data_IF_996437224575
#
_entry.id   IF_996437224575
#
_cell.length_a   1.000
_cell.length_b   1.000
_cell.length_c   1.000
_cell.angle_alpha   90.00
_cell.angle_beta   90.00
_cell.angle_gamma   90.00
#
_symmetry.space_group_name_H-M   'P 1'
#
loop_
_entity.id
_entity.type
_entity.pdbx_description
1 polymer ?
#
# COMPACT_ATOMS: atom_id res chain seq x y z
N UNK A 1 3.84 -8.65 -26.25
CA UNK A 1 5.39 -8.46 -25.70
C UNK A 1 6.11 -10.08 -25.95
N UNK A 2 7.44 -9.71 -26.02
CA UNK A 2 8.33 -11.11 -25.94
C UNK A 2 8.12 -11.57 -24.24
N UNK A 3 8.00 -12.70 -24.81
CA UNK A 3 8.21 -13.34 -22.85
C UNK A 3 9.69 -13.35 -22.09
N UNK A 4 9.43 -12.13 -21.86
CA UNK A 4 10.77 -11.90 -20.62
C UNK A 4 10.35 -12.32 -19.22
N UNK A 5 11.17 -13.13 -18.05
CA UNK A 5 10.48 -13.11 -17.21
C UNK A 5 10.60 -11.70 -16.67
N UNK A 6 9.63 -11.42 -15.47
CA UNK A 6 9.52 -10.02 -14.91
C UNK A 6 10.74 -9.89 -14.01
N UNK A 7 11.28 -8.73 -14.00
CA UNK A 7 12.38 -8.16 -13.12
C UNK A 7 12.40 -6.98 -12.46
N UNK A 8 13.28 -6.41 -11.80
CA UNK A 8 13.06 -5.16 -10.84
C UNK A 8 13.25 -4.08 -11.75
N UNK A 9 13.36 -4.19 -13.30
CA UNK A 9 13.36 -3.01 -14.07
C UNK A 9 11.76 -3.15 -14.40
N UNK A 10 11.06 -3.64 -14.67
CA UNK A 10 9.29 -3.72 -15.18
C UNK A 10 8.61 -2.96 -13.74
N UNK A 11 9.44 -3.55 -12.37
CA UNK A 11 8.44 -3.09 -11.51
C UNK A 11 8.23 -1.53 -11.79
N UNK A 12 9.29 -1.27 -11.69
CA UNK A 12 9.74 0.54 -11.80
C UNK A 12 9.10 0.88 -12.79
N UNK A 13 9.21 0.22 -14.49
CA UNK A 13 8.20 0.69 -15.12
C UNK A 13 6.76 0.73 -14.85
N UNK A 14 5.88 -0.27 -14.15
CA UNK A 14 4.73 -0.32 -13.67
C UNK A 14 4.48 1.02 -12.63
N UNK A 15 5.02 1.52 -11.98
CA UNK A 15 5.26 2.34 -10.99
C UNK A 15 5.38 3.67 -11.50
N UNK A 16 6.09 3.94 -12.80
CA UNK A 16 6.04 4.87 -13.34
C UNK A 16 4.82 4.61 -14.75
N UNK A 17 4.11 3.99 -15.11
CA UNK A 17 2.98 4.01 -15.74
C UNK A 17 1.79 4.00 -15.37
N UNK A 18 1.98 3.84 -13.90
CA UNK A 18 0.67 3.79 -13.15
C UNK A 18 0.79 5.66 -12.44
N UNK A 19 1.67 6.33 -12.52
CA UNK A 19 1.94 7.47 -11.81
C UNK A 19 1.79 7.27 -10.28
N UNK A 20 2.22 5.93 -9.57
CA UNK A 20 2.22 5.75 -8.13
C UNK A 20 3.46 6.23 -7.66
N UNK A 21 3.10 6.55 -6.07
CA UNK A 21 4.29 6.84 -5.09
C UNK A 21 4.98 5.29 -4.53
N UNK A 22 5.88 5.53 -4.38
CA UNK A 22 6.82 4.18 -3.78
C UNK A 22 5.91 3.26 -2.38
N UNK A 23 5.24 4.27 -1.81
CA UNK A 23 4.38 3.58 -0.77
C UNK A 23 3.37 2.73 -1.59
N UNK A 24 2.49 3.48 -2.39
CA UNK A 24 1.57 2.31 -3.21
C UNK A 24 1.68 1.58 -3.69
N UNK A 25 2.83 1.44 -4.34
CA UNK A 25 4.08 0.39 -5.36
C UNK A 25 4.08 -0.70 -4.54
N UNK A 26 4.54 -0.35 -3.07
CA UNK A 26 5.25 -1.36 -2.29
C UNK A 26 3.74 -2.18 -1.47
N UNK A 27 2.49 -1.63 -1.44
CA UNK A 27 1.57 -2.23 -0.59
C UNK A 27 0.82 -2.94 -1.67
N UNK A 28 0.70 -2.41 -2.61
CA UNK A 28 -0.14 -2.71 -4.00
C UNK A 28 0.60 -4.37 -3.89
N UNK A 29 1.82 -4.67 -4.34
CA UNK A 29 2.62 -5.55 -4.62
C UNK A 29 2.47 -6.65 -3.28
N UNK A 30 2.41 -6.10 -2.65
CA UNK A 30 2.39 -6.85 -1.34
C UNK A 30 4.01 -7.10 -1.14
N UNK A 31 5.00 -6.74 -0.92
CA UNK A 31 6.41 -6.48 -1.78
C UNK A 31 7.49 -5.28 -1.26
N UNK A 32 8.56 -5.69 -0.38
CA UNK A 32 9.39 -4.48 0.12
C UNK A 32 10.17 -4.05 -0.99
N UNK A 33 10.60 -2.53 -1.23
CA UNK A 33 11.93 -2.68 -2.07
C UNK A 33 12.82 -3.34 -2.42
N UNK A 34 13.41 -3.84 -1.44
CA UNK A 34 15.08 -4.75 -1.17
C UNK A 34 14.29 -5.99 -1.93
N UNK A 35 13.12 -6.63 -1.96
CA UNK A 35 12.74 -7.72 -2.52
C UNK A 35 12.64 -7.43 -4.41
N UNK A 36 12.51 -6.36 -4.68
CA UNK A 36 11.95 -6.11 -6.11
C UNK A 36 13.34 -6.14 -7.20
N UNK A 37 14.38 -6.31 -6.55
CA UNK A 37 15.82 -5.97 -7.02
C UNK A 37 15.71 -5.39 -7.88
N UNK A 38 16.41 -4.09 -7.75
CA UNK A 38 16.01 -2.27 -8.55
C UNK A 38 17.54 -2.07 -9.05
N UNK A 39 18.14 -2.40 -8.47
CA UNK A 39 19.85 -2.03 -8.33
C UNK A 39 20.69 -2.87 -8.81
N UNK A 40 21.46 -2.19 -9.43
CA UNK A 40 22.92 -3.65 -9.84
C UNK A 40 22.57 -4.96 -10.86
N UNK A 41 23.64 -5.80 -10.89
CA UNK A 41 23.55 -7.29 -11.38
C UNK A 41 22.23 -7.38 -11.13
N UNK A 42 21.70 -7.62 -9.80
CA UNK A 42 19.82 -7.98 -9.56
C UNK A 42 18.91 -7.27 -10.22
N UNK A 43 18.87 -6.20 -10.82
CA UNK A 43 17.87 -5.47 -11.36
C UNK A 43 17.85 -6.33 -12.70
N UNK A 44 18.28 -7.43 -13.49
CA UNK A 44 17.57 -7.93 -14.60
C UNK A 44 17.10 -9.59 -13.93
N UNK A 45 17.85 -10.09 -12.63
CA UNK A 45 16.97 -11.45 -12.43
C UNK A 45 15.15 -11.65 -11.98
N UNK A 46 14.74 -12.28 -12.30
CA UNK A 46 13.70 -12.74 -12.58
C UNK A 46 13.15 -12.27 -11.19
N UNK A 47 11.96 -11.52 -10.83
CA UNK A 47 11.73 -11.87 -9.27
C UNK A 47 11.24 -13.11 -9.15
N UNK A 48 10.11 -13.16 -7.83
CA UNK A 48 9.73 -14.28 -7.42
C UNK A 48 8.22 -14.15 -8.27
N UNK A 49 7.83 -16.07 -8.72
CA UNK A 49 6.30 -15.68 -9.72
C UNK A 49 5.48 -15.06 -9.13
N UNK A 50 5.27 -15.30 -7.77
CA UNK A 50 3.50 -14.63 -7.14
C UNK A 50 3.80 -12.96 -7.49
N UNK A 51 4.81 -12.27 -7.57
CA UNK A 51 4.99 -11.00 -7.65
C UNK A 51 5.06 -10.70 -9.23
N UNK A 52 5.71 -11.61 -10.01
CA UNK A 52 5.17 -11.54 -11.31
C UNK A 52 4.13 -11.60 -11.90
N UNK A 53 3.59 -12.17 -11.57
CA UNK A 53 1.76 -12.30 -12.16
C UNK A 53 1.04 -11.09 -11.14
N UNK A 54 1.50 -10.71 -10.28
CA UNK A 54 0.77 -9.22 -9.90
C UNK A 54 1.15 -8.02 -10.97
N UNK A 55 2.73 -7.78 -10.97
CA UNK A 55 3.42 -6.97 -12.06
C UNK A 55 2.52 -6.72 -13.99
N UNK A 56 2.45 -8.60 -14.08
CA UNK A 56 1.64 -8.70 -15.47
C UNK A 56 0.11 -7.94 -15.37
N UNK A 57 -0.24 -8.56 -14.49
CA UNK A 57 -1.87 -8.31 -14.02
C UNK A 57 -2.14 -7.03 -13.75
N UNK A 58 -0.90 -6.35 -13.25
CA UNK A 58 -1.25 -4.60 -13.36
C UNK A 58 -1.14 -3.77 -14.45
N UNK A 59 0.36 -4.45 -15.47
CA UNK A 59 0.69 -4.09 -16.49
C UNK A 59 0.01 -3.64 -17.77
N UNK A 60 -1.37 -5.30 -18.22
CA UNK A 60 -1.91 -5.35 -18.78
C UNK A 60 -3.29 -4.65 -18.59
N UNK A 61 -3.39 -4.86 -17.29
CA UNK A 61 -5.15 -3.70 -17.09
C UNK A 61 -4.56 -3.15 -15.40
N UNK A 62 -4.06 -1.62 -15.47
CA UNK A 62 -4.02 -0.97 -14.34
C UNK A 62 -5.06 -0.61 -13.24
N UNK A 63 -6.51 -0.71 -14.24
CA UNK A 63 -7.65 -0.32 -13.49
C UNK A 63 -7.97 -1.34 -11.83
N UNK A 64 -7.16 -2.96 -12.24
CA UNK A 64 -7.19 -3.69 -11.54
C UNK A 64 -6.38 -3.35 -10.34
N UNK A 65 -5.71 -2.30 -10.05
CA UNK A 65 -5.06 -2.14 -9.13
C UNK A 65 -6.01 -1.61 -7.76
N UNK A 66 -5.62 -2.20 -6.65
CA UNK A 66 -6.61 -2.04 -5.08
C UNK A 66 -6.18 -0.17 -4.69
N UNK A 67 -5.78 0.63 -5.38
CA UNK A 67 -5.53 1.82 -5.17
C UNK A 67 -6.62 1.99 -4.85
N UNK A 68 -7.22 3.31 -3.65
CA UNK A 68 -8.06 3.89 -3.63
C UNK A 68 -8.14 5.58 -4.57
N UNK A 69 -8.91 5.87 -4.86
CA UNK A 69 -8.76 7.48 -5.37
C UNK A 69 -8.55 8.10 -3.95
N UNK A 70 -7.67 8.91 -4.05
CA UNK A 70 -7.40 9.95 -3.40
C UNK A 70 -7.74 11.39 -3.38
N UNK A 71 -9.33 11.62 -2.68
CA UNK A 71 -9.38 13.32 -2.95
C UNK A 71 -7.94 14.40 -2.66
N UNK A 72 -8.18 15.28 -3.41
CA UNK A 72 -7.64 16.23 -3.19
C UNK A 72 -7.82 17.05 -2.38
N UNK A 73 -6.85 18.01 -2.22
CA UNK A 73 -7.46 19.08 -0.97
C UNK A 73 -8.86 19.79 -1.00
N UNK A 74 -9.34 20.16 -2.49
CA UNK A 74 -10.64 21.23 -2.96
C UNK A 74 -11.60 19.85 -2.56
N UNK A 75 -11.45 18.80 -2.81
CA UNK A 75 -12.75 17.94 -3.13
C UNK A 75 -12.96 17.68 -1.50
N UNK A 76 -12.09 17.63 -0.57
CA UNK A 76 -12.44 17.44 1.21
C UNK A 76 -13.22 19.03 1.33
N UNK A 77 -12.23 20.23 1.20
CA UNK A 77 -12.54 21.59 1.46
C UNK A 77 -13.86 21.15 1.39
N UNK A 78 -14.88 21.48 -0.01
CA UNK A 78 -15.87 21.57 -0.54
C UNK A 78 -16.91 20.36 -0.44
N UNK A 79 -16.23 19.63 0.17
CA UNK A 79 -17.68 18.21 0.97
C UNK A 79 -17.54 19.17 2.29
N UNK A 80 -16.45 19.39 3.07
CA UNK A 80 -16.65 20.09 4.32
C UNK A 80 -17.71 21.45 4.71
N UNK A 81 -17.33 22.11 3.53
CA UNK A 81 -17.55 23.49 4.09
C UNK A 81 -19.03 23.93 3.79
N UNK A 82 -20.67 22.98 2.98
CA UNK A 82 -21.31 22.73 3.27
C UNK A 82 -21.86 22.61 5.08
N UNK A 83 -21.46 21.53 5.26
CA UNK A 83 -21.72 21.06 6.62
C UNK A 83 -21.07 22.45 8.29
N UNK A 84 -19.84 22.72 7.71
CA UNK A 84 -19.17 23.82 8.39
C UNK A 84 -20.15 25.34 8.51
N UNK A 85 -20.52 25.25 7.34
CA UNK A 85 -21.69 27.00 7.29
C UNK A 85 -22.91 26.54 7.83
N UNK A 86 -23.54 25.69 7.91
CA UNK A 86 -24.93 25.01 9.22
C UNK A 86 -25.16 25.32 10.43
N UNK A 87 -23.48 24.98 11.01
CA UNK A 87 -23.11 25.00 12.48
C UNK A 87 -22.88 26.55 12.87
N UNK A 88 -22.17 27.11 11.49
CA UNK A 88 -20.96 28.42 12.38
C UNK A 88 -22.07 29.63 11.65
N UNK A 89 -23.37 29.51 11.66
CA UNK A 89 -24.01 30.83 10.76
C UNK A 89 -24.15 31.29 9.19
N UNK A 90 -23.51 30.11 8.47
CA UNK A 90 -23.24 30.49 7.15
C UNK A 90 -21.71 31.10 6.87
N UNK A 91 -21.38 31.02 7.86
CA UNK A 91 -19.92 31.35 8.02
C UNK A 91 -18.70 30.46 7.16
N UNK A 92 -18.00 30.63 5.55
CA UNK A 92 -17.25 29.71 5.36
C UNK A 92 -16.28 29.34 5.82
N UNK A 93 -15.57 27.61 6.02
CA UNK A 93 -15.19 27.49 6.24
C UNK A 93 -13.87 28.11 6.03
N UNK A 94 -12.68 28.32 6.62
CA UNK A 94 -11.45 29.19 6.34
C UNK A 94 -10.34 28.16 6.19
N UNK A 95 -9.34 28.40 4.85
CA UNK A 95 -8.40 27.74 4.38
C UNK A 95 -7.49 27.24 5.56
N UNK A 96 -7.46 28.34 6.56
CA UNK A 96 -6.71 28.46 7.69
C UNK A 96 -7.05 27.54 9.08
N UNK A 97 -8.50 27.22 9.12
CA UNK A 97 -9.18 26.27 9.76
C UNK A 97 -8.86 25.02 9.25
N UNK A 98 -9.16 25.07 7.99
CA UNK A 98 -8.63 23.42 7.02
C UNK A 98 -7.09 22.92 7.59
N UNK A 99 -6.01 23.73 7.76
CA UNK A 99 -4.70 23.43 8.09
C UNK A 99 -5.03 22.87 9.41
N UNK A 100 -5.49 23.40 10.21
CA UNK A 100 -5.72 22.87 11.75
C UNK A 100 -6.38 21.75 11.90
N UNK A 101 -7.51 21.55 11.53
CA UNK A 101 -8.46 20.12 10.72
C UNK A 101 -7.33 19.36 10.41
N UNK A 102 -6.22 19.57 9.68
CA UNK A 102 -5.67 18.59 9.14
C UNK A 102 -3.93 18.17 10.01
N UNK A 103 -4.30 18.88 11.26
CA UNK A 103 -2.75 18.38 12.01
C UNK A 103 -1.64 19.19 11.80
N UNK A 104 -2.11 19.99 10.82
CA UNK A 104 -0.80 20.86 10.93
C UNK A 104 -0.74 22.74 10.65
N UNK A 105 0.10 23.34 10.58
CA UNK A 105 0.19 24.80 10.57
C UNK A 105 -0.68 25.35 9.55
N UNK A 106 -1.15 26.66 9.65
CA UNK A 106 -2.22 27.14 9.69
C UNK A 106 -2.56 27.50 7.90
N UNK A 107 -0.98 27.86 7.42
CA UNK A 107 -0.78 28.26 5.94
C UNK A 107 -0.63 26.97 5.35
N UNK A 108 -1.37 25.79 5.58
CA UNK A 108 -0.92 24.71 5.08
C UNK A 108 -2.06 24.96 3.91
N UNK A 109 -3.13 24.82 4.80
CA UNK A 109 -4.49 24.72 3.60
C UNK A 109 -4.41 25.84 2.41
N UNK A 110 -4.15 26.84 2.97
CA UNK A 110 -3.68 27.98 1.78
C UNK A 110 -2.68 27.51 0.46
N UNK A 111 -1.48 27.19 1.12
CA UNK A 111 -0.86 26.76 0.08
C UNK A 111 -1.51 25.41 -0.68
N UNK A 112 -2.22 24.48 -0.54
CA UNK A 112 -3.21 23.23 -0.79
C UNK A 112 -4.21 23.94 -1.88
N UNK A 113 -4.59 24.92 -1.52
CA UNK A 113 -5.72 25.60 -2.50
C UNK A 113 -4.79 26.30 -3.53
N UNK A 114 -3.62 26.53 -3.39
CA UNK A 114 -2.82 27.41 -5.00
C UNK A 114 -2.02 26.41 -5.18
N UNK A 115 -2.28 24.97 -5.14
CA UNK A 115 -2.00 23.88 -5.91
C UNK A 115 -0.86 23.20 -5.01
N UNK A 116 -0.02 23.34 -4.20
CA UNK A 116 0.98 22.20 -3.08
C UNK A 116 1.09 21.46 -2.79
N UNK A 117 1.59 20.43 -3.43
CA UNK A 117 1.33 18.75 -3.07
C UNK A 117 1.38 18.92 -1.28
N UNK A 118 0.80 17.54 -1.62
CA UNK A 118 0.45 17.05 0.24
C UNK A 118 1.57 15.64 0.23
N UNK A 119 1.45 15.57 1.80
CA UNK A 119 2.41 14.35 1.69
C UNK A 119 1.78 13.00 1.56
N UNK A 120 1.87 11.71 1.72
CA UNK A 120 1.11 10.36 1.59
C UNK A 120 0.25 10.42 3.03
N UNK A 121 0.72 10.63 3.86
CA UNK A 121 -0.18 10.77 5.22
C UNK A 121 -1.12 11.65 4.93
N UNK A 122 -0.74 13.27 4.50
CA UNK A 122 -2.11 13.67 3.78
C UNK A 122 -3.36 13.27 3.57
N UNK A 123 -2.51 12.72 2.08
CA UNK A 123 -3.65 12.24 1.09
C UNK A 123 -4.24 10.85 1.94
N UNK A 124 -3.85 10.40 2.91
CA UNK A 124 -4.90 9.34 3.85
C UNK A 124 -5.87 9.91 4.59
N UNK A 125 -5.57 11.06 5.41
CA UNK A 125 -6.14 11.90 6.24
C UNK A 125 -7.54 12.58 5.58
N UNK A 126 -7.15 13.02 4.13
CA UNK A 126 -8.09 13.17 3.22
C UNK A 126 -9.11 12.14 2.67
N UNK A 127 -8.26 11.05 2.39
CA UNK A 127 -9.27 9.59 1.77
C UNK A 127 -10.03 9.34 3.21
N UNK A 128 -9.94 9.50 4.76
CA UNK A 128 -10.54 9.22 5.81
C UNK A 128 -11.75 10.18 6.03
N UNK A 129 -11.30 11.76 5.88
CA UNK A 129 -11.91 12.81 5.90
C UNK A 129 -13.58 12.55 5.12
N UNK A 130 -12.69 12.72 4.30
CA UNK A 130 -14.26 12.64 2.34
C UNK A 130 -15.02 11.05 3.07
N UNK A 131 -14.15 10.13 3.12
CA UNK A 131 -14.99 8.33 3.78
C UNK A 131 -16.43 8.72 4.56
N UNK A 132 -15.50 9.38 5.70
CA UNK A 132 -16.39 9.80 6.77
C UNK A 132 -17.58 10.76 6.97
N UNK A 133 -17.30 11.74 5.55
CA UNK A 133 -18.66 12.83 5.46
C UNK A 133 -19.25 12.33 4.50
N UNK A 134 -18.98 11.46 3.51
CA UNK A 134 -19.37 10.83 2.51
C UNK A 134 -20.49 9.69 2.58
N UNK A 135 -20.17 9.11 3.66
CA UNK A 135 -20.84 7.60 4.28
C UNK A 135 -21.29 8.29 5.90
N UNK A 136 -21.29 9.24 6.45
CA UNK A 136 -21.92 9.57 8.05
C UNK A 136 -22.51 10.91 8.02
N UNK A 137 -22.65 11.95 6.75
CA UNK A 137 -22.57 13.33 6.37
C UNK A 137 -22.34 14.56 7.33
N UNK A 138 -23.39 14.99 8.26
CA UNK A 138 -23.08 15.46 9.14
C UNK A 138 -22.88 15.01 10.43
N UNK A 139 -23.20 13.90 10.81
CA UNK A 139 -22.27 13.15 11.32
C UNK A 139 -21.03 12.76 11.50
N UNK A 140 -20.40 12.77 10.00
CA UNK A 140 -19.01 11.87 10.04
C UNK A 140 -18.48 13.79 9.82
N UNK A 141 -18.98 14.84 9.72
CA UNK A 141 -17.97 16.42 9.49
C UNK A 141 -17.75 16.74 11.43
N UNK A 142 -18.46 16.21 12.05
CA UNK A 142 -19.10 15.82 13.67
C UNK A 142 -17.88 15.24 14.29
N UNK A 143 -17.67 14.27 14.12
CA UNK A 143 -16.71 12.95 14.49
C UNK A 143 -15.24 13.57 13.73
N UNK A 144 -15.10 13.65 12.91
CA UNK A 144 -13.63 14.62 12.57
C UNK A 144 -13.58 15.84 13.48
N UNK A 145 -14.44 16.73 13.67
CA UNK A 145 -13.89 17.60 14.56
C UNK A 145 -13.94 17.15 15.84
N UNK A 146 -14.45 16.17 16.51
CA UNK A 146 -14.12 15.63 18.30
C UNK A 146 -12.86 14.51 17.36
N UNK A 147 -12.47 13.95 16.53
CA UNK A 147 -11.26 13.47 16.61
C UNK A 147 -9.91 14.82 16.93
N UNK A 148 -10.08 15.88 16.30
CA UNK A 148 -9.47 16.90 16.45
C UNK A 148 -9.23 17.39 17.60
N UNK A 149 -10.35 17.69 18.33
CA UNK A 149 -10.94 17.87 19.62
C UNK A 149 -10.19 17.22 20.55
N UNK A 150 -10.35 16.03 20.48
CA UNK A 150 -9.43 15.39 21.34
C UNK A 150 -8.03 14.91 21.46
N UNK A 151 -7.18 15.03 20.36
CA UNK A 151 -5.75 15.45 20.11
C UNK A 151 -5.74 17.03 20.63
N UNK A 152 -6.35 17.88 20.46
CA UNK A 152 -6.13 19.40 21.10
C UNK A 152 -5.63 18.98 22.47
N UNK A 153 -7.21 18.48 23.30
CA UNK A 153 -6.84 18.25 24.58
C UNK A 153 -6.06 17.76 24.87
N UNK A 154 -5.06 16.58 24.28
CA UNK A 154 -3.87 15.86 25.01
C UNK A 154 -2.58 16.72 24.71
N UNK A 155 -2.95 18.00 23.73
CA UNK A 155 -1.92 18.91 23.20
C UNK A 155 -1.61 20.17 24.04
N UNK A 156 -3.13 20.02 25.33
CA UNK A 156 -2.82 20.96 25.98
C UNK A 156 -3.39 22.29 25.75
N UNK A 157 -4.43 22.20 24.03
CA UNK A 157 -5.29 23.20 24.05
C UNK A 157 -6.73 22.95 24.26
N UNK A 158 -7.31 23.82 25.33
CA UNK A 158 -8.21 23.85 25.84
C UNK A 158 -9.33 22.92 25.72
N UNK A 159 -9.69 23.67 24.17
CA UNK A 159 -10.65 22.66 23.15
C UNK A 159 -10.43 23.74 21.63
N UNK A 160 -11.13 23.17 20.86
CA UNK A 160 -10.83 23.08 19.26
C UNK A 160 -10.94 24.45 19.04
N UNK A 161 -11.28 25.73 19.57
CA UNK A 161 -11.58 26.89 19.06
C UNK A 161 -10.49 27.83 19.64
N UNK A 162 -9.64 27.44 20.54
CA UNK A 162 -8.20 27.94 20.97
C UNK A 162 -7.25 26.98 19.98
N UNK A 163 -7.84 26.09 19.94
CA UNK A 163 -6.18 25.29 18.55
C UNK A 163 -6.68 26.23 17.23
N UNK A 164 -7.68 26.48 16.72
CA UNK A 164 -7.58 27.54 16.14
C UNK A 164 -7.22 28.84 15.94
N UNK A 165 -7.27 29.59 16.97
CA UNK A 165 -6.93 30.35 17.44
C UNK A 165 -5.41 30.35 17.35
N UNK A 166 -4.64 29.41 18.05
CA UNK A 166 -3.09 29.17 18.59
C UNK A 166 -2.33 28.70 16.61
N UNK A 167 -3.41 27.49 16.32
CA UNK A 167 -2.42 26.88 15.69
C UNK A 167 -2.08 25.84 16.29
N UNK A 168 -1.53 24.64 15.28
CA UNK A 168 -0.66 23.72 15.77
C UNK A 168 0.72 23.84 16.00
N UNK A 169 1.15 24.07 17.62
CA UNK A 169 2.90 24.13 17.68
C UNK A 169 3.84 23.26 17.69
N UNK A 170 3.70 22.33 16.68
CA UNK A 170 4.13 20.60 16.57
C UNK A 170 5.35 21.32 17.47
N UNK A 171 6.62 22.44 17.11
CA UNK A 171 8.09 22.24 17.80
C UNK A 171 7.87 23.03 19.55
N UNK A 172 6.77 23.36 19.41
CA UNK A 172 7.31 24.15 21.08
C UNK A 172 6.46 22.87 22.06
N UNK A 173 5.32 21.83 21.73
CA UNK A 173 4.49 20.95 22.44
C UNK A 173 5.47 19.52 22.72
N UNK A 174 6.70 19.35 21.41
CA UNK A 174 7.19 17.74 21.92
C UNK A 174 8.46 18.21 22.29
N UNK A 175 9.24 19.48 22.62
CA UNK A 175 10.60 19.67 23.10
C UNK A 175 10.31 19.78 25.21
N UNK A 176 8.77 20.51 25.16
CA UNK A 176 8.97 19.72 27.19
C UNK A 176 8.54 18.90 27.26
N UNK A 177 7.32 17.96 26.16
CA UNK A 177 7.37 16.77 26.82
C UNK A 177 8.52 15.22 26.55
N UNK A 178 9.58 16.02 26.09
CA UNK A 178 10.87 15.43 25.73
C UNK A 178 11.42 15.51 26.80
N UNK A 179 11.66 16.66 27.63
CA UNK A 179 12.27 16.94 29.15
C UNK A 179 11.34 16.16 29.95
N UNK A 180 10.39 16.24 29.82
CA UNK A 180 9.55 15.96 31.17
C UNK A 180 9.74 14.03 31.03
N UNK A 181 9.50 13.69 29.90
CA UNK A 181 9.86 11.95 29.44
C UNK A 181 11.41 11.82 29.75
N UNK A 182 12.40 12.67 29.66
CA UNK A 182 13.37 12.54 30.12
C UNK A 182 13.70 12.85 31.95
N UNK A 183 12.86 13.38 32.55
CA UNK A 183 12.98 13.59 33.97
C UNK A 183 12.24 12.62 34.89
N UNK A 184 10.78 12.27 34.08
CA UNK A 184 10.12 11.56 34.48
C UNK A 184 9.58 10.28 34.42
N UNK A 185 10.01 9.38 33.15
CA UNK A 185 10.20 8.66 32.04
C UNK A 185 8.55 8.25 31.22
N UNK A 186 7.83 9.33 32.32
CA UNK A 186 5.78 9.34 31.80
C UNK A 186 5.75 10.86 31.17
N UNK A 187 4.42 11.20 30.01
CA UNK A 187 4.16 12.38 29.77
C UNK A 187 2.88 12.43 30.52
N UNK A 188 2.76 13.64 31.33
CA UNK A 188 1.54 13.62 31.71
C UNK A 188 0.82 14.74 30.67
N UNK A 189 -0.74 14.56 30.31
CA UNK A 189 -1.27 15.59 29.60
C UNK A 189 -2.22 16.43 30.68
N UNK A 190 -2.42 17.60 30.42
CA UNK A 190 -2.99 18.37 31.20
C UNK A 190 -4.58 18.31 31.20
N UNK A 191 -5.42 17.55 29.70
CA UNK A 191 -6.63 17.55 30.17
C UNK A 191 -6.79 15.62 30.39
N UNK A 192 -5.94 15.17 30.50
CA UNK A 192 -6.18 13.86 30.54
C UNK A 192 -6.46 13.01 29.51
N UNK A 193 -6.04 11.65 29.12
CA UNK A 193 -6.16 10.79 27.60
C UNK A 193 -4.86 10.30 28.26
N UNK A 194 -4.39 9.31 27.07
CA UNK A 194 -3.27 9.18 26.40
C UNK A 194 -2.56 9.63 25.20
N UNK A 195 -1.68 10.14 24.83
CA UNK A 195 -1.25 10.93 23.58
C UNK A 195 -1.33 9.54 22.63
N UNK A 196 -1.58 9.58 21.26
CA UNK A 196 -0.88 9.02 20.64
C UNK A 196 0.44 8.54 20.32
N UNK A 197 0.87 7.25 20.95
CA UNK A 197 2.30 7.04 20.48
C UNK A 197 2.34 5.93 19.90
N UNK A 198 3.90 5.01 19.80
CA UNK A 198 3.83 3.60 19.17
C UNK A 198 3.41 2.75 19.77
N UNK A 199 3.00 2.99 20.90
CA UNK A 199 2.38 1.89 21.44
C UNK A 199 0.81 1.96 20.80
N UNK A 200 0.40 3.26 20.90
CA UNK A 200 -1.36 3.22 20.34
C UNK A 200 -1.45 2.37 19.34
N UNK A 201 -0.68 2.93 18.01
CA UNK A 201 -0.55 2.39 16.76
C UNK A 201 -0.34 1.47 16.55
N UNK A 202 0.71 0.43 17.51
CA UNK A 202 0.41 -1.03 17.58
C UNK A 202 -0.66 -1.88 18.12
N UNK A 203 -1.24 -0.67 19.21
CA UNK A 203 -2.71 -1.51 19.18
C UNK A 203 -3.44 -1.28 17.91
N UNK A 204 -3.69 -0.40 17.52
CA UNK A 204 -4.69 0.33 16.43
C UNK A 204 -4.09 -1.29 15.02
N UNK A 205 -2.95 -1.32 14.89
CA UNK A 205 -2.52 -2.73 14.10
C UNK A 205 -3.17 -4.02 14.61
N UNK A 206 -3.32 -4.13 15.69
CA UNK A 206 -3.22 -5.37 16.47
C UNK A 206 -4.89 -5.72 16.53
N UNK A 207 -5.80 -4.40 16.80
CA UNK A 207 -7.50 -4.61 16.70
C UNK A 207 -7.70 -4.54 15.40
N UNK A 208 -6.86 -3.86 14.27
CA UNK A 208 -7.49 -4.22 12.76
C UNK A 208 -7.34 -5.20 12.04
N UNK A 209 -6.45 -6.50 13.17
CA UNK A 209 -5.78 -7.44 12.49
C UNK A 209 -4.69 -7.22 10.93
N UNK A 210 -3.92 -5.70 11.18
CA UNK A 210 -3.43 -5.44 9.97
C UNK A 210 -1.83 -6.18 10.03
N UNK A 211 -1.60 -6.17 8.71
CA UNK A 211 0.26 -6.60 8.78
C UNK A 211 0.87 -4.82 8.68
N UNK A 212 2.49 -5.29 8.92
CA UNK A 212 3.07 -4.43 8.82
C UNK A 212 2.67 -2.99 7.74
N UNK A 213 2.58 -3.65 6.61
CA UNK A 213 2.97 -3.21 5.44
C UNK A 213 1.32 -2.68 5.52
N UNK A 214 0.34 -2.71 5.86
CA UNK A 214 -1.06 -2.66 5.95
C UNK A 214 -1.10 -1.34 6.83
N UNK A 215 -0.48 -1.23 7.59
CA UNK A 215 -0.56 -0.22 8.82
C UNK A 215 0.21 0.95 8.16
N UNK A 216 1.70 0.57 7.39
CA UNK A 216 2.22 1.55 7.02
C UNK A 216 1.72 2.71 5.93
N UNK A 217 0.62 1.67 5.12
CA UNK A 217 0.16 2.62 3.70
C UNK A 217 -1.14 3.31 4.36
N UNK A 218 -1.54 2.44 5.40
CA UNK A 218 -3.25 3.70 5.82
C UNK A 218 -2.69 4.54 6.27
N UNK A 219 -1.35 4.18 7.19
CA UNK A 219 -1.06 5.75 8.00
C UNK A 219 -0.40 6.64 7.26
N UNK A 220 0.31 6.11 5.83
CA UNK A 220 0.95 7.04 4.44
C UNK A 220 2.20 7.40 5.30
N UNK A 221 2.90 6.80 6.14
CA UNK A 221 3.64 6.70 7.03
C UNK A 221 5.03 5.73 7.46
N UNK A 222 6.12 6.07 7.35
CA UNK A 222 7.15 4.76 8.12
C UNK A 222 7.13 4.10 8.68
N UNK A 223 7.65 2.80 9.21
CA UNK A 223 8.10 2.21 10.38
C UNK A 223 9.07 3.07 11.14
N UNK A 224 9.58 3.94 11.02
CA UNK A 224 10.57 4.92 11.60
C UNK A 224 9.26 6.51 12.11
N UNK A 225 8.90 6.49 11.61
CA UNK A 225 7.98 7.59 11.92
C UNK A 225 7.41 7.65 13.31
N UNK A 226 6.74 6.07 13.27
CA UNK A 226 6.07 5.98 14.46
C UNK A 226 6.78 5.14 15.89
N UNK A 227 7.95 5.48 15.89
CA UNK A 227 8.99 5.12 17.27
C UNK A 227 8.63 3.98 17.82
N UNK A 228 8.47 2.95 17.56
CA UNK A 228 7.83 1.61 17.77
C UNK A 228 9.17 0.61 18.93
N UNK A 229 10.14 1.16 19.13
CA UNK A 229 11.20 0.60 19.70
C UNK A 229 11.89 1.87 20.92
N UNK A 230 12.24 1.25 22.20
CA UNK A 230 12.84 1.51 23.30
C UNK A 230 12.24 2.90 23.91
N UNK A 231 12.61 4.48 24.24
CA UNK A 231 11.92 5.59 24.61
C UNK A 231 11.54 6.02 24.05
N UNK A 232 11.73 6.21 22.55
CA UNK A 232 11.09 7.34 21.77
C UNK A 232 9.76 6.47 21.22
N UNK A 233 8.97 5.53 21.38
CA UNK A 233 8.14 4.39 21.87
C UNK A 233 7.02 5.16 22.21
N UNK A 234 7.35 5.84 23.84
CA UNK A 234 6.35 6.24 24.50
C UNK A 234 6.26 8.04 23.97
N UNK A 235 6.72 8.45 23.16
CA UNK A 235 6.64 9.80 22.57
C UNK A 235 5.66 10.02 21.69
N UNK A 236 4.86 11.26 21.55
CA UNK A 236 3.84 11.19 20.96
C UNK A 236 3.88 11.68 19.46
N UNK A 237 3.67 11.01 18.55
CA UNK A 237 3.62 10.55 17.19
C UNK A 237 3.45 12.44 16.59
N UNK A 238 3.70 12.80 15.05
CA UNK A 238 3.39 13.86 14.81
C UNK A 238 2.05 14.06 14.76
N UNK A 239 1.17 15.22 14.75
CA UNK A 239 -0.35 15.73 15.03
C UNK A 239 -1.09 14.76 14.00
N UNK A 240 -1.22 15.00 12.50
CA UNK A 240 -1.57 14.53 11.36
C UNK A 240 -2.02 13.25 11.77
N UNK A 241 -0.61 12.05 12.12
CA UNK A 241 -0.66 10.80 11.88
C UNK A 241 -1.52 10.47 13.20
N UNK A 242 -1.60 11.03 14.45
CA UNK A 242 -2.06 10.57 15.10
C UNK A 242 -3.59 10.94 15.37
N UNK A 243 -4.06 12.17 14.67
CA UNK A 243 -5.58 12.21 13.71
C UNK A 243 -5.75 11.06 13.53
N UNK A 244 -4.95 10.53 12.17
CA UNK A 244 -5.42 9.79 11.50
C UNK A 244 -5.36 8.08 12.36
N UNK A 245 -4.81 7.82 13.25
CA UNK A 245 -4.88 6.46 14.09
C UNK A 245 -5.61 6.53 14.73
N UNK A 246 -6.29 7.99 15.69
CA UNK A 246 -7.68 7.96 16.23
C UNK A 246 -9.02 7.35 14.88
N UNK A 247 -8.71 8.02 14.25
CA UNK A 247 -10.07 8.21 13.20
C UNK A 247 -10.03 6.80 12.79
N UNK A 248 -9.19 6.00 12.48
CA UNK A 248 -9.29 4.62 11.96
C UNK A 248 -9.70 3.74 13.55
N UNK A 249 -8.69 4.13 14.54
CA UNK A 249 -9.34 3.26 15.53
C UNK A 249 -10.64 3.13 16.73
N UNK A 250 -11.25 4.94 16.47
CA UNK A 250 -12.56 5.32 16.06
C UNK A 250 -13.73 4.62 15.42
N UNK A 251 -13.23 4.14 14.17
CA UNK A 251 -14.30 4.01 13.06
C UNK A 251 -13.34 3.11 12.20
N UNK A 252 -13.51 2.31 12.15
CA UNK A 252 -12.43 1.15 11.88
C UNK A 252 -13.30 0.84 10.32
N UNK A 253 -14.75 0.70 10.17
CA UNK A 253 -15.23 0.32 8.68
C UNK A 253 -14.63 1.57 8.29
N UNK A 254 -14.11 2.52 8.07
CA UNK A 254 -13.72 3.47 7.12
C UNK A 254 -11.97 3.39 6.66
N UNK A 255 -11.54 2.08 7.35
CA UNK A 255 -10.04 1.80 6.57
C UNK A 255 -10.36 1.78 4.94
N UNK A 256 -9.56 1.97 4.28
CA UNK A 256 -8.89 1.87 2.85
C UNK A 256 -8.67 0.58 2.08
N UNK A 257 -8.08 -0.31 3.30
CA UNK A 257 -7.63 -1.75 3.10
C UNK A 257 -8.68 -2.49 2.42
N UNK A 258 -8.58 -3.15 1.27
CA UNK A 258 -9.53 -4.26 1.17
C UNK A 258 -9.27 -5.49 1.76
N UNK A 259 -10.88 -5.98 1.94
CA UNK A 259 -10.70 -7.13 2.23
C UNK A 259 -10.18 -7.94 1.39
N UNK A 260 -8.86 -9.45 2.04
CA UNK A 260 -8.63 -10.01 1.50
C UNK A 260 -9.25 -11.31 1.18
N UNK A 261 -9.51 -12.40 -0.01
CA UNK A 261 -10.08 -12.90 0.01
C UNK A 261 -9.27 -14.52 0.54
N UNK A 262 -9.69 -15.91 1.12
CA UNK A 262 -8.57 -16.71 1.26
C UNK A 262 -8.58 -17.82 0.75
N UNK A 263 -7.55 -18.68 0.46
CA UNK A 263 -6.99 -19.47 -0.52
C UNK A 263 -8.32 -20.36 -1.01
N UNK A 264 -8.94 -21.01 -0.28
CA UNK A 264 -10.37 -21.36 -0.79
C UNK A 264 -11.47 -20.75 -1.03
N UNK A 265 -12.17 -19.23 -0.90
CA UNK A 265 -12.61 -18.98 -1.35
C UNK A 265 -12.56 -18.37 -3.28
N UNK A 266 -10.64 -18.19 -3.13
CA UNK A 266 -10.29 -17.88 -4.60
C UNK A 266 -10.54 -19.40 -5.47
N UNK A 267 -10.60 -20.58 -4.75
CA UNK A 267 -10.18 -21.76 -5.29
C UNK A 267 -12.00 -22.32 -5.74
N UNK A 268 -12.62 -22.33 -4.91
CA UNK A 268 -13.95 -22.70 -5.24
C UNK A 268 -14.57 -22.23 -6.42
N UNK A 269 -14.11 -20.47 -6.37
CA UNK A 269 -14.41 -19.78 -7.78
C UNK A 269 -13.88 -20.06 -8.83
N UNK A 270 -12.78 -20.42 -9.02
CA UNK A 270 -11.88 -21.61 -10.06
C UNK A 270 -12.60 -22.74 -10.74
N UNK A 271 -12.94 -23.11 -9.77
CA UNK A 271 -13.86 -24.77 -10.16
C UNK A 271 -14.62 -24.59 -11.10
N UNK A 272 -15.61 -23.97 -11.07
CA UNK A 272 -16.55 -23.94 -12.60
C UNK A 272 -15.86 -23.84 -13.65
N UNK A 273 -15.46 -22.23 -13.86
CA UNK A 273 -14.33 -21.79 -15.10
C UNK A 273 -12.99 -23.27 -15.18
N UNK A 274 -12.66 -23.54 -14.18
CA UNK A 274 -11.67 -25.02 -14.82
C UNK A 274 -11.99 -25.94 -15.38
N UNK A 275 -13.05 -26.26 -14.85
CA UNK A 275 -14.14 -27.10 -15.31
C UNK A 275 -14.60 -27.32 -16.58
N UNK A 276 -14.93 -26.16 -17.16
CA UNK A 276 -15.25 -25.53 -18.07
C UNK A 276 -14.32 -25.66 -19.48
N UNK A 277 -12.99 -25.19 -18.76
CA UNK A 277 -11.58 -25.08 -19.80
C UNK A 277 -11.25 -26.83 -20.37
N UNK A 278 -11.07 -27.00 -19.28
CA UNK A 278 -10.27 -28.40 -19.45
C UNK A 278 -10.93 -29.85 -19.12
N UNK A 279 -12.44 -29.50 -18.62
CA UNK A 279 -13.18 -30.72 -18.70
C UNK A 279 -12.98 -31.63 -17.33
N UNK A 280 -12.39 -31.23 -16.63
CA UNK A 280 -11.74 -32.07 -15.24
C UNK A 280 -11.72 -31.01 -14.59
N UNK A 281 -12.45 -31.70 -12.77
CA UNK A 281 -12.41 -31.18 -11.46
C UNK A 281 -11.04 -30.53 -11.48
N UNK A 282 -10.72 -29.32 -10.60
CA UNK A 282 -9.39 -28.62 -10.14
C UNK A 282 -8.77 -29.06 -8.54
N UNK A 283 -7.70 -29.61 -8.64
CA UNK A 283 -7.41 -29.98 -7.74
C UNK A 283 -6.28 -29.12 -6.84
N UNK A 284 -6.35 -29.28 -5.48
CA UNK A 284 -5.16 -28.45 -5.24
C UNK A 284 -3.56 -28.60 -5.62
N UNK A 285 -3.07 -29.43 -5.99
CA UNK A 285 -2.00 -29.25 -6.18
C UNK A 285 -1.65 -28.95 -8.09
N UNK A 286 -2.63 -28.79 -8.54
CA UNK A 286 -2.63 -28.37 -9.93
C UNK A 286 -3.26 -26.63 -9.51
N UNK A 287 -3.96 -26.25 -9.06
CA UNK A 287 -4.46 -24.79 -8.57
C UNK A 287 -3.14 -24.05 -7.79
N UNK A 288 -2.41 -24.85 -7.31
CA UNK A 288 -1.12 -24.28 -6.49
C UNK A 288 -0.25 -23.49 -7.88
N UNK A 289 -0.17 -24.05 -9.04
CA UNK A 289 0.16 -23.66 -10.75
C UNK A 289 -0.18 -22.01 -10.85
N UNK A 290 -1.06 -21.81 -10.25
CA UNK A 290 -1.97 -20.55 -11.03
C UNK A 290 -1.89 -19.59 -9.86
N UNK A 291 -1.12 -20.32 -9.13
CA UNK A 291 -0.66 -18.95 -7.49
C UNK A 291 0.70 -18.56 -7.42
N UNK A 292 1.56 -19.45 -8.53
CA UNK A 292 3.19 -19.16 -8.52
C UNK A 292 3.58 -19.47 -7.62
N UNK A 293 3.35 -21.18 -6.83
CA UNK A 293 4.12 -21.85 -5.68
C UNK A 293 3.79 -23.23 -6.18
N UNK A 294 5.08 -23.43 -4.91
CA UNK A 294 5.11 -25.19 -5.30
C UNK A 294 3.83 -25.89 -5.07
N UNK A 295 3.67 -27.46 -5.03
CA UNK A 295 2.56 -27.39 -5.33
C UNK A 295 1.72 -28.24 -3.53
N UNK A 296 2.90 -28.23 -2.82
CA UNK A 296 2.22 -28.58 -0.77
C UNK A 296 1.89 -27.33 -0.26
N UNK A 297 2.02 -26.08 -1.13
CA UNK A 297 1.54 -24.66 -0.72
C UNK A 297 -0.35 -24.72 -0.30
N UNK A 298 -1.00 -25.13 -1.05
CA UNK A 298 -2.38 -24.99 -1.03
C UNK A 298 -2.75 -25.62 0.08
N UNK A 299 -1.71 -27.18 0.65
CA UNK A 299 -2.45 -27.83 2.00
C UNK A 299 -2.08 -27.02 2.99
N UNK A 300 -0.90 -26.38 3.01
CA UNK A 300 -0.58 -25.46 4.46
C UNK A 300 -1.55 -24.18 4.55
N UNK A 301 -2.20 -23.59 3.38
CA UNK A 301 -3.13 -22.75 3.33
C UNK A 301 -4.38 -23.13 4.17
N UNK A 302 -4.91 -24.55 3.64
CA UNK A 302 -5.85 -25.15 3.91
C UNK A 302 -6.08 -25.47 5.26
N UNK A 303 -4.90 -25.52 6.00
CA UNK A 303 -4.52 -26.30 7.33
C UNK A 303 -4.55 -25.10 7.98
N UNK A 304 -4.22 -23.31 8.02
CA UNK A 304 -4.53 -22.26 8.80
C UNK A 304 -3.61 -21.79 8.86
N UNK A 305 -2.12 -21.86 7.80
CA UNK A 305 -1.08 -21.38 7.74
C UNK A 305 -1.32 -19.85 6.94
N UNK A 306 -0.50 -18.89 7.35
CA UNK A 306 -0.61 -17.23 6.97
C UNK A 306 -0.42 -17.61 5.67
N UNK A 307 -0.97 -16.87 4.65
CA UNK A 307 -0.49 -16.49 3.68
C UNK A 307 0.02 -15.53 3.15
N UNK A 308 1.83 -15.61 2.61
CA UNK A 308 2.31 -14.19 2.75
C UNK A 308 1.67 -13.06 2.02
N UNK A 309 2.08 -11.72 2.38
CA UNK A 309 1.21 -10.65 1.74
C UNK A 309 1.42 -10.82 0.34
N UNK A 310 2.21 -11.19 -0.40
CA UNK A 310 2.17 -11.29 -2.01
C UNK A 310 1.18 -11.63 -2.45
N UNK A 311 1.07 -13.30 -1.70
CA UNK A 311 0.06 -14.25 -2.05
C UNK A 311 -1.34 -13.40 -1.77
N UNK A 312 -1.74 -12.63 -0.57
CA UNK A 312 -3.04 -11.75 -0.28
C UNK A 312 -3.20 -10.83 -1.39
N UNK A 313 -2.33 -10.56 -2.39
CA UNK A 313 -2.51 -9.47 -3.36
C UNK A 313 -3.16 -10.47 -4.29
N UNK A 314 -1.88 -11.29 -4.91
CA UNK A 314 -2.79 -11.93 -5.91
C UNK A 314 -3.92 -12.70 -5.64
N UNK A 315 -4.27 -13.01 -4.46
CA UNK A 315 -5.73 -13.44 -3.88
C UNK A 315 -7.10 -12.98 -4.56
N UNK A 316 -6.30 -11.47 -4.32
CA UNK A 316 -7.44 -10.45 -3.93
C UNK A 316 -7.73 -10.10 -5.28
N UNK A 317 -6.72 -10.18 -6.75
CA UNK A 317 -6.55 -9.72 -7.85
C UNK A 317 -7.78 -10.70 -8.71
N UNK A 318 -6.76 -11.76 -8.36
CA UNK A 318 -7.87 -13.13 -8.78
C UNK A 318 -9.14 -13.39 -8.28
N UNK A 319 -9.66 -12.96 -7.32
CA UNK A 319 -11.18 -12.95 -7.12
C UNK A 319 -11.67 -11.67 -7.42
N UNK A 320 -10.93 -10.91 -7.76
CA UNK A 320 -11.98 -9.99 -8.57
C UNK A 320 -12.28 -10.18 -10.01
N UNK A 321 -11.09 -10.67 -10.59
CA UNK A 321 -11.22 -11.12 -12.32
C UNK A 321 -12.21 -12.46 -12.00
N UNK A 322 -12.17 -13.60 -10.87
CA UNK A 322 -13.40 -14.03 -11.26
C UNK A 322 -14.87 -13.58 -11.00
N UNK A 323 -15.35 -12.73 -9.93
CA UNK A 323 -16.27 -12.48 -9.45
C UNK A 323 -16.51 -11.26 -10.65
N UNK A 324 -15.96 -10.52 -11.23
CA UNK A 324 -16.19 -9.42 -12.08
C UNK A 324 -17.02 -10.15 -13.74
N UNK A 325 -15.62 -11.06 -13.47
CA UNK A 325 -15.51 -11.09 -15.32
C UNK A 325 -15.94 -12.69 -15.31
N UNK A 326 -15.45 -13.57 -14.62
CA UNK A 326 -16.18 -14.95 -14.19
C UNK A 326 -15.19 -16.02 -15.10
N UNK A 327 -15.55 -16.30 -15.99
CA UNK A 327 -14.73 -17.77 -17.03
C UNK A 327 -13.57 -16.62 -18.24
N UNK A 328 -13.73 -15.20 -18.38
CA UNK A 328 -13.09 -14.56 -18.85
C UNK A 328 -12.02 -14.09 -18.00
N UNK A 329 -12.20 -13.92 -17.19
CA UNK A 329 -11.54 -13.29 -16.12
C UNK A 329 -10.60 -14.39 -15.69
N UNK A 330 -11.09 -15.93 -15.63
CA UNK A 330 -10.18 -16.88 -15.56
C UNK A 330 -9.18 -17.25 -16.71
N UNK A 331 -9.60 -17.31 -17.78
CA UNK A 331 -8.67 -17.13 -18.91
C UNK A 331 -7.79 -15.69 -18.90
N UNK A 332 -8.55 -14.81 -18.54
CA UNK A 332 -6.91 -14.20 -18.33
C UNK A 332 -6.18 -14.15 -17.12
N UNK A 333 -6.49 -15.20 -16.21
CA UNK A 333 -5.50 -15.92 -15.00
C UNK A 333 -4.46 -17.19 -15.73
N UNK A 334 -5.06 -17.47 -16.73
CA UNK A 334 -4.15 -18.55 -17.30
C UNK A 334 -3.13 -17.72 -18.15
N UNK A 335 -3.94 -16.77 -18.99
CA UNK A 335 -3.07 -15.85 -19.99
C UNK A 335 -1.36 -15.16 -18.91
N UNK A 336 -1.68 -14.40 -17.94
CA UNK A 336 -0.70 -14.29 -17.01
C UNK A 336 0.32 -15.50 -16.88
N UNK A 337 -0.23 -16.65 -16.51
CA UNK A 337 0.25 -17.81 -15.90
C UNK A 337 1.07 -18.03 -16.72
N UNK A 338 0.35 -18.64 -17.90
CA UNK A 338 1.20 -19.32 -19.04
C UNK A 338 2.12 -18.26 -19.84
N UNK A 339 1.98 -16.86 -19.78
CA UNK A 339 3.38 -15.66 -20.07
C UNK A 339 4.44 -15.57 -19.64
N UNK A 340 4.09 -16.11 -17.92
CA UNK A 340 5.39 -15.93 -17.45
C UNK A 340 6.05 -17.47 -17.00
N UNK A 341 5.27 -18.51 -17.15
CA UNK A 341 5.68 -19.90 -18.00
C UNK A 341 6.81 -20.46 -18.68
N UNK A 342 6.33 -19.74 -19.73
CA UNK A 342 6.85 -19.32 -21.39
C UNK A 342 8.28 -18.16 -20.77
N UNK A 343 7.85 -17.33 -19.95
CA UNK A 343 8.87 -16.72 -20.09
C UNK A 343 9.84 -17.19 -19.01
N UNK A 344 9.30 -18.29 -18.14
CA UNK A 344 10.60 -18.82 -17.24
C UNK A 344 11.18 -20.22 -17.91
N UNK A 345 10.80 -20.39 -19.11
CA UNK A 345 11.41 -21.56 -19.66
C UNK A 345 10.36 -23.09 -20.12
N UNK A 346 8.99 -22.64 -19.66
CA UNK A 346 8.06 -24.20 -19.76
C UNK A 346 7.50 -23.84 -21.30
N UNK A 347 7.53 -25.18 -21.71
CA UNK A 347 6.95 -25.18 -23.11
C UNK A 347 5.65 -24.82 -23.24
N UNK A 348 4.47 -24.74 -22.23
CA UNK A 348 3.03 -24.42 -22.02
C UNK A 348 2.56 -24.93 -20.21
N UNK A 349 1.23 -24.21 -20.66
CA UNK A 349 0.45 -24.98 -18.76
C UNK A 349 0.75 -26.12 -18.34
N UNK A 350 0.34 -27.29 -19.80
CA UNK A 350 0.60 -28.52 -19.42
C UNK A 350 1.60 -28.80 -18.39
N UNK A 351 2.82 -28.12 -19.17
CA UNK A 351 4.47 -28.82 -19.16
C UNK A 351 4.43 -28.30 -17.28
N UNK A 352 4.10 -26.81 -17.29
CA UNK A 352 3.95 -26.33 -15.82
C UNK A 352 3.28 -27.07 -14.67
N UNK A 353 1.94 -27.62 -14.85
CA UNK A 353 1.05 -28.49 -14.56
C UNK A 353 1.69 -29.97 -13.74
N UNK A 354 2.37 -30.32 -14.51
CA UNK A 354 3.36 -31.54 -14.68
C UNK A 354 4.23 -31.72 -13.50
N UNK A 355 5.23 -30.31 -14.29
CA UNK A 355 6.50 -30.19 -13.22
C UNK A 355 6.33 -29.68 -12.05
N UNK A 356 5.64 -28.36 -11.69
CA UNK A 356 5.08 -27.51 -11.03
C UNK A 356 6.12 -26.46 -11.25
N UNK A 357 6.05 -25.19 -10.41
CA UNK A 357 7.12 -24.28 -10.03
C UNK A 357 8.52 -24.90 -9.69
N UNK A 358 9.41 -24.65 -10.17
CA UNK A 358 10.90 -25.13 -9.89
C UNK A 358 11.48 -23.94 -9.22
N UNK A 359 12.16 -23.75 -8.26
CA UNK A 359 12.84 -22.60 -8.01
C UNK A 359 14.29 -22.58 -8.32
N UNK A 360 14.85 -23.74 -8.36
CA UNK A 360 16.61 -24.32 -8.64
C UNK A 360 17.38 -23.62 -9.96
N UNK A 361 16.28 -24.15 -11.04
CA UNK A 361 17.51 -24.07 -12.19
C UNK A 361 17.43 -22.72 -12.98
N UNK A 362 16.60 -21.70 -12.58
CA UNK A 362 16.35 -20.73 -13.55
C UNK A 362 17.27 -19.15 -12.70
N UNK A 363 17.85 -19.20 -11.81
CA UNK A 363 18.81 -18.55 -11.19
C UNK A 363 20.11 -18.39 -12.23
N UNK A 364 20.47 -20.38 -12.64
CA UNK A 364 21.61 -20.12 -13.76
C UNK A 364 21.75 -19.76 -15.07
N UNK A 365 20.33 -19.78 -15.08
CA UNK A 365 20.29 -19.75 -17.17
C UNK A 365 19.64 -17.85 -17.23
N UNK A 366 19.33 -17.68 -16.22
CA UNK A 366 19.09 -16.07 -16.56
C UNK A 366 20.73 -15.48 -16.15
N UNK A 367 21.13 -15.73 -15.07
CA UNK A 367 22.57 -15.11 -15.10
C UNK A 367 23.63 -15.40 -15.89
N UNK A 368 23.54 -16.59 -16.46
CA UNK A 368 24.03 -17.19 -18.05
C UNK A 368 24.14 -16.55 -18.87
N UNK A 369 22.41 -15.94 -19.45
CA UNK A 369 21.79 -15.31 -20.47
C UNK A 369 22.55 -13.90 -20.13
N UNK A 370 22.72 -13.05 -19.16
CA UNK A 370 22.77 -11.88 -18.93
C UNK A 370 24.58 -11.47 -19.00
N UNK A 371 24.88 -12.38 -18.68
CA UNK A 371 26.51 -12.41 -19.40
C UNK A 371 26.99 -12.98 -20.52
N UNK A 372 26.38 -13.69 -20.86
CA UNK A 372 26.35 -13.85 -23.06
C UNK A 372 26.38 -12.13 -23.00
N UNK A 373 25.29 -11.66 -23.04
CA UNK A 373 24.44 -10.22 -23.77
C UNK A 373 25.69 -9.78 -22.96
N UNK A 374 26.17 -9.62 -21.68
CA UNK A 374 27.45 -7.97 -21.69
C UNK A 374 28.59 -8.59 -22.40
N UNK A 375 28.95 -9.95 -22.79
CA UNK A 375 29.87 -10.19 -23.44
C UNK A 375 29.85 -9.60 -24.40
N UNK A 376 28.42 -9.86 -25.50
CA UNK A 376 28.37 -9.20 -26.76
C UNK A 376 28.68 -7.81 -26.60
N UNK A 377 27.70 -6.74 -25.84
CA UNK A 377 27.68 -5.52 -25.98
C UNK A 377 29.27 -4.91 -25.88
N UNK A 378 29.90 -5.43 -25.26
CA UNK A 378 31.48 -5.58 -25.07
C UNK A 378 32.03 -5.58 -25.60
N UNK A 379 31.83 -6.37 -27.10
CA UNK A 379 32.54 -6.63 -27.86
C UNK A 379 32.03 -5.71 -29.50
N UNK A 380 30.92 -5.31 -29.22
CA UNK A 380 30.45 -4.46 -30.22
C UNK A 380 30.82 -2.96 -29.96
N UNK A 381 31.25 -2.64 -28.88
CA UNK A 381 32.07 -1.39 -28.40
C UNK A 381 33.15 -1.50 -28.89
N UNK A 382 34.03 -2.22 -28.00
CA UNK A 382 35.48 -2.69 -29.05
C UNK A 382 35.62 -2.58 -30.47
N UNK A 383 34.46 -3.38 -31.48
CA UNK A 383 34.32 -2.93 -32.76
C UNK A 383 34.13 -1.19 -32.93
N UNK A 384 33.55 -0.76 -32.58
CA UNK A 384 32.85 0.53 -32.71
C UNK A 384 34.32 1.71 -32.43
N UNK A 385 34.87 1.04 -31.48
CA UNK A 385 35.89 2.31 -31.14
C UNK A 385 37.30 1.88 -31.79
N UNK A 386 37.58 0.69 -32.56
CA UNK A 386 38.31 1.15 -33.82
C UNK A 386 38.15 0.96 -35.23
N UNK A 387 37.10 1.57 -35.32
CA UNK A 387 36.59 2.27 -36.39
C UNK A 387 36.32 3.22 -36.38
N UNK A 388 36.82 4.56 -35.41
CA UNK A 388 36.53 5.79 -35.39
C UNK A 388 38.05 6.03 -35.40
N UNK A 389 38.97 5.33 -35.62
CA UNK A 389 40.44 6.19 -35.47
C UNK A 389 41.17 5.54 -36.76
N UNK A 390 40.16 5.68 -37.76
CA UNK A 390 40.68 5.58 -39.76
C UNK A 390 40.04 6.73 -39.98
N UNK A 391 40.17 8.08 -39.62
CA UNK A 391 40.20 9.03 -39.83
C UNK A 391 40.38 10.14 -40.04
#
# INVERSE_FOLDING_TARGET
MAHNPICGADIQKLKEFMAIGQLDCTWMLGASMHSWRVTGEDSVLPVQTPLAFLVRGFLNDPTRAPLPHYPDYDEVYQLMNPYHKMINGNKKLAHTKMGTICGVGKWAGHSWSVGHENSPLMSRWFLFMHNMIQQKEMAGYNAIIDIVQKEAMQRGYKDFEELCKKGWQNRNYLLPIKEQFEKTGRVEVPYGGNPVDGSFIQRTREFLNFSQLDIVWVLGASFQSWHVRGERAKMPVQTTLALLARGINSFPEMNPCPAYPTYEQVFELMKGPYRQRFGQSLRHDVASCFFGVGKAAPKTWVDGRDTGTIMKRWFKMAYDMLVKDGLKGFDEIIDIVEAEAMARGYRNLEDLVQQGWSNREYKKSALKKHKENLEEESTQKSASTRLGHTG
#
